data_IF_596388779181
#
_entry.id   IF_596388779181
#
_cell.length_a   1.000
_cell.length_b   1.000
_cell.length_c   1.000
_cell.angle_alpha   90.00
_cell.angle_beta   90.00
_cell.angle_gamma   90.00
#
_symmetry.space_group_name_H-M   'P 1'
#
loop_
_entity.id
_entity.type
_entity.pdbx_description
1 polymer ?
#
# COMPACT_ATOMS: atom_id res chain seq x y z
N UNK A 1 -8.58 -13.15 -7.57
CA UNK A 1 -8.36 -12.31 -6.56
C UNK A 1 -6.87 -12.06 -5.95
N UNK A 2 -6.20 -12.13 -7.40
CA UNK A 2 -4.71 -11.78 -7.06
C UNK A 2 -4.81 -10.66 -7.95
N UNK A 3 -5.41 -10.53 -8.85
CA UNK A 3 -5.56 -9.20 -10.38
C UNK A 3 -5.63 -7.75 -9.41
N UNK A 4 -6.08 -7.41 -8.41
CA UNK A 4 -6.21 -6.54 -7.52
C UNK A 4 -4.76 -6.14 -6.84
N UNK A 5 -4.19 -7.02 -6.41
CA UNK A 5 -2.55 -6.96 -5.51
C UNK A 5 -1.70 -6.24 -6.51
N UNK A 6 -1.68 -6.63 -7.35
CA UNK A 6 -0.34 -6.92 -8.52
C UNK A 6 -0.85 -5.15 -8.90
N UNK A 7 -2.36 -5.10 -9.42
CA UNK A 7 -2.51 -3.47 -9.85
C UNK A 7 -2.10 -2.42 -8.30
N UNK A 8 -2.38 -2.64 -7.41
CA UNK A 8 -2.00 -2.02 -5.63
C UNK A 8 -0.76 -1.88 -5.86
N UNK A 9 0.03 -3.13 -6.00
CA UNK A 9 2.30 -3.02 -6.42
C UNK A 9 2.42 -1.97 -7.30
N UNK A 10 1.76 -2.14 -8.34
CA UNK A 10 2.18 -1.12 -9.64
C UNK A 10 2.32 0.32 -9.33
N UNK A 11 0.80 0.66 -8.22
CA UNK A 11 0.99 2.18 -8.28
C UNK A 11 1.59 2.66 -7.35
N UNK A 12 2.35 1.48 -6.46
CA UNK A 12 2.85 1.94 -5.36
C UNK A 12 4.62 2.45 -5.16
N UNK A 13 5.22 3.52 -4.85
CA UNK A 13 6.40 4.33 -5.63
C UNK A 13 7.57 3.56 -4.75
N UNK A 14 8.07 2.97 -5.74
CA UNK A 14 9.16 1.73 -5.82
C UNK A 14 10.22 2.23 -4.63
N UNK A 15 10.62 2.94 -3.68
CA UNK A 15 11.50 3.42 -2.86
C UNK A 15 11.79 2.24 -1.68
N UNK A 16 11.23 0.92 -1.75
CA UNK A 16 11.28 0.03 -1.15
C UNK A 16 10.23 -1.34 -1.47
N UNK A 17 10.15 -2.40 -1.66
CA UNK A 17 9.38 -4.04 -1.70
C UNK A 17 8.88 -3.49 -0.81
N UNK A 18 7.17 -3.43 -0.78
CA UNK A 18 5.99 -3.36 0.02
C UNK A 18 5.68 -4.17 0.98
N UNK A 19 5.72 -4.84 2.16
CA UNK A 19 5.36 -5.68 2.76
C UNK A 19 4.27 -6.57 1.95
N UNK A 20 4.17 -7.51 2.35
CA UNK A 20 2.93 -8.00 1.49
C UNK A 20 2.68 -9.33 2.74
N UNK A 21 1.37 -9.71 3.53
CA UNK A 21 1.19 -10.43 4.15
C UNK A 21 0.00 -11.45 3.80
N UNK A 22 -0.84 -12.06 3.98
CA UNK A 22 -1.48 -12.85 3.77
C UNK A 22 -2.34 -12.74 4.45
N UNK A 23 -3.87 -12.41 4.78
CA UNK A 23 -4.69 -12.25 5.77
C UNK A 23 -5.20 -13.61 6.24
N UNK A 24 -5.61 -13.87 7.49
CA UNK A 24 -6.28 -14.98 8.19
C UNK A 24 -7.54 -15.53 7.24
N UNK A 25 -7.86 -17.15 6.57
CA UNK A 25 -8.64 -17.88 5.87
C UNK A 25 -8.46 -16.98 4.59
N UNK A 26 -6.90 -16.89 4.19
CA UNK A 26 -7.12 -16.57 2.51
C UNK A 26 -8.15 -15.29 1.99
N UNK A 27 -8.25 -14.39 3.01
CA UNK A 27 -9.53 -13.25 2.95
C UNK A 27 -8.78 -12.52 1.74
N UNK A 28 -7.75 -12.38 1.78
CA UNK A 28 -6.84 -11.42 1.11
C UNK A 28 -5.44 -10.83 1.47
N UNK A 29 -5.21 -9.45 1.09
CA UNK A 29 -3.49 -9.18 1.20
C UNK A 29 -3.32 -8.09 2.10
N UNK A 30 -2.86 -8.13 3.52
CA UNK A 30 -2.27 -6.37 3.83
C UNK A 30 -1.04 -5.79 3.11
N UNK A 31 -0.97 -4.74 2.54
CA UNK A 31 0.42 -4.41 2.25
C UNK A 31 0.67 -2.85 2.83
N UNK A 32 2.18 -2.83 3.37
CA UNK A 32 2.24 -1.81 4.08
C UNK A 32 3.71 -1.00 3.51
N UNK A 33 3.67 0.29 3.18
CA UNK A 33 5.10 0.63 2.51
C UNK A 33 5.11 2.30 3.29
N UNK A 34 6.10 2.33 2.93
CA UNK A 34 6.47 4.41 3.28
C UNK A 34 6.56 4.93 2.22
N UNK A 35 5.83 5.88 2.23
CA UNK A 35 5.84 6.87 0.98
C UNK A 35 6.25 8.86 1.06
N UNK A 36 6.29 8.98 0.25
CA UNK A 36 6.70 10.88 1.06
C UNK A 36 5.16 11.54 0.93
N UNK A 37 5.32 11.89 1.80
CA UNK A 37 3.98 12.76 2.41
C UNK A 37 3.19 13.50 1.74
N UNK A 38 3.93 14.52 0.33
CA UNK A 38 3.54 15.32 -0.65
C UNK A 38 3.28 14.46 -2.06
N UNK A 39 2.80 12.66 -1.41
CA UNK A 39 2.43 12.02 -2.39
C UNK A 39 1.14 11.59 -2.40
N UNK A 40 0.62 11.66 -0.95
CA UNK A 40 -0.55 10.81 -0.58
C UNK A 40 -1.80 11.34 -1.14
N UNK A 41 -1.59 12.60 -1.23
CA UNK A 41 -3.17 13.15 -1.76
C UNK A 41 -3.55 12.61 -3.15
N UNK A 42 -2.66 12.05 -4.02
CA UNK A 42 -2.91 11.46 -5.49
C UNK A 42 -2.72 9.89 -5.21
N UNK A 43 -1.91 9.53 -4.31
CA UNK A 43 -2.11 7.95 -4.26
C UNK A 43 -2.83 7.22 -3.21
N UNK A 44 -3.65 7.87 -2.58
CA UNK A 44 -4.70 7.28 -2.00
C UNK A 44 -5.74 6.85 -2.98
N UNK A 45 -6.28 8.20 -3.51
CA UNK A 45 -7.40 7.76 -4.77
C UNK A 45 -6.69 6.88 -5.55
N UNK A 46 -5.84 6.55 -6.44
CA UNK A 46 -5.21 5.67 -7.41
C UNK A 46 -5.28 3.91 -6.33
N UNK A 47 -4.69 4.17 -5.55
CA UNK A 47 -4.91 2.64 -4.85
C UNK A 47 -6.43 2.36 -4.91
N UNK A 48 -7.27 3.60 -4.11
CA UNK A 48 -8.55 2.38 -4.21
C UNK A 48 -9.22 2.39 -5.84
N UNK A 49 -8.86 2.79 -6.74
CA UNK A 49 -9.36 2.64 -7.79
C UNK A 49 -8.50 1.22 -8.16
N UNK A 50 -7.11 1.28 -8.06
CA UNK A 50 -6.85 -0.37 -7.95
C UNK A 50 -7.02 -1.38 -7.70
N UNK A 51 -8.07 -0.80 -6.61
CA UNK A 51 -8.91 -2.11 -5.70
C UNK A 51 -8.48 -2.50 -4.19
N UNK A 52 -7.79 -1.69 -3.44
CA UNK A 52 -7.24 -1.28 -2.22
C UNK A 52 -8.82 -0.41 -1.49
N UNK A 53 -8.59 -1.15 -0.33
CA UNK A 53 -9.60 -1.14 1.12
C UNK A 53 -9.04 -0.79 1.98
N UNK A 54 -9.85 -0.25 2.56
CA UNK A 54 -8.94 -0.07 4.30
C UNK A 54 -8.07 0.90 4.82
N UNK A 55 -7.42 1.32 3.72
CA UNK A 55 -6.30 2.49 3.70
C UNK A 55 -6.09 2.94 4.72
N UNK A 56 -4.94 3.08 5.88
CA UNK A 56 -4.53 3.71 6.89
C UNK A 56 -3.24 4.20 6.38
N UNK A 57 -3.05 5.85 7.13
CA UNK A 57 -1.87 6.40 6.98
C UNK A 57 -1.20 6.41 8.66
N UNK A 58 0.21 6.14 8.66
CA UNK A 58 0.43 6.80 9.78
C UNK A 58 1.98 7.24 9.99
N UNK A 59 1.84 8.26 10.88
CA UNK A 59 2.92 8.96 10.17
C UNK A 59 3.97 8.35 11.68
N UNK A 60 5.30 8.56 10.42
CA UNK A 60 6.39 7.75 11.36
C UNK A 60 7.21 8.97 11.91
N UNK A 61 7.50 8.51 13.04
CA UNK A 61 8.11 9.52 13.90
C UNK A 61 9.53 9.53 14.09
N UNK A 62 10.08 8.21 13.61
CA UNK A 62 11.75 8.62 13.22
C UNK A 62 11.98 7.83 11.94
N UNK A 63 12.96 8.46 11.45
CA UNK A 63 13.37 7.01 10.13
C UNK A 63 14.96 6.92 10.33
N UNK A 64 15.31 5.75 10.64
CA UNK A 64 17.02 5.41 10.93
C UNK A 64 17.25 4.87 9.04
N UNK A 65 18.89 5.00 9.00
CA UNK A 65 19.32 4.17 7.65
C UNK A 65 20.72 3.82 8.13
#
# INVERSE_FOLDING_TARGET
ATDALDAVIEVLPAMKTPTVNELYGSAGYAVETVVPKNEINILIPALKDAGATDIIELPLSKIVH
#
